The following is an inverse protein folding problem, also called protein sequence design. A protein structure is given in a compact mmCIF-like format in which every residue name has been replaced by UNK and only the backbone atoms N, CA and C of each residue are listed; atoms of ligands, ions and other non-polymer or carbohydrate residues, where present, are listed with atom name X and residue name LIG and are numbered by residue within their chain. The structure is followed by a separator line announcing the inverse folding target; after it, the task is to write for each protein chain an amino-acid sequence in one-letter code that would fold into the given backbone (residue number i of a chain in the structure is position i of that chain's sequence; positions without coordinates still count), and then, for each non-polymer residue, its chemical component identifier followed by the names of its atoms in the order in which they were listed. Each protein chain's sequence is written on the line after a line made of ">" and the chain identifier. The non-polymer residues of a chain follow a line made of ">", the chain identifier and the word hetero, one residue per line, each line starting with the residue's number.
data_IF_220855075552
#
_entry.id   IF_220855075552
#
_cell.length_a   1.000
_cell.length_b   1.000
_cell.length_c   1.000
_cell.angle_alpha   90.00
_cell.angle_beta   90.00
_cell.angle_gamma   90.00
#
_symmetry.space_group_name_H-M   'P 1'
#
loop_
_entity.id
_entity.type
_entity.pdbx_description
1 polymer ?
#
# COMPACT_ATOMS: atom_id res chain seq x y z
N UNK A 1 3.85 -19.30 7.66
CA UNK A 1 4.64 -18.69 6.42
C UNK A 1 4.11 -17.75 5.71
N UNK A 2 4.78 -17.04 4.63
CA UNK A 2 3.90 -15.65 4.42
C UNK A 2 3.80 -16.37 2.45
N UNK A 3 2.32 -16.38 2.42
CA UNK A 3 1.61 -17.05 1.05
C UNK A 3 0.89 -15.85 0.63
N UNK A 4 1.45 -16.11 -0.95
CA UNK A 4 1.08 -15.11 -1.73
C UNK A 4 0.66 -16.44 -2.81
N UNK A 5 -0.68 -15.41 -3.60
CA UNK A 5 -1.65 -15.83 -4.36
C UNK A 5 -0.66 -16.31 -5.70
N UNK A 6 -1.03 -17.38 -7.11
CA UNK A 6 -0.04 -18.25 -7.51
C UNK A 6 -0.54 -17.59 -8.53
N UNK A 7 -0.81 -16.56 -9.75
CA UNK A 7 -1.50 -16.87 -10.55
C UNK A 7 -0.81 -16.57 -12.17
N UNK A 8 0.81 -16.81 -11.78
CA UNK A 8 1.62 -17.05 -12.53
C UNK A 8 1.23 -18.49 -13.12
N UNK A 9 0.53 -19.70 -12.59
CA UNK A 9 1.01 -20.82 -12.76
C UNK A 9 -0.45 -21.24 -13.56
N UNK A 10 -1.42 -20.23 -13.72
CA UNK A 10 -2.57 -20.50 -15.07
C UNK A 10 -2.46 -19.39 -15.83
N UNK A 11 -1.19 -18.36 -15.79
CA UNK A 11 -1.55 -17.38 -16.45
C UNK A 11 0.44 -17.04 -17.48
N UNK A 12 0.03 -18.52 -18.42
CA UNK A 12 1.20 -18.14 -19.63
C UNK A 12 1.89 -16.90 -20.03
N UNK A 13 2.92 -16.57 -19.89
CA UNK A 13 3.56 -15.41 -20.94
C UNK A 13 2.69 -15.50 -22.31
N UNK A 14 2.15 -14.02 -23.07
CA UNK A 14 1.95 -13.94 -24.06
C UNK A 14 0.39 -14.97 -24.35
N UNK A 15 -0.12 -15.40 -23.48
CA UNK A 15 -1.51 -16.07 -23.18
C UNK A 15 -3.03 -14.82 -24.04
N UNK A 16 -4.06 -15.00 -23.91
CA UNK A 16 -5.19 -14.64 -23.65
C UNK A 16 -4.85 -13.49 -22.22
N UNK A 17 -4.77 -14.02 -21.65
CA UNK A 17 -4.99 -13.71 -19.79
C UNK A 17 -3.68 -12.81 -19.84
N UNK A 18 -2.68 -13.00 -20.03
CA UNK A 18 -1.11 -12.36 -19.79
C UNK A 18 -1.62 -11.30 -20.96
N UNK A 19 -2.24 -10.86 -22.00
CA UNK A 19 -2.22 -9.52 -23.10
C UNK A 19 -3.45 -8.98 -22.50
N UNK A 20 -4.44 -9.10 -21.58
CA UNK A 20 -5.31 -8.42 -20.60
C UNK A 20 -4.79 -8.05 -19.56
N UNK A 21 -4.09 -8.77 -18.72
CA UNK A 21 -3.09 -8.16 -17.58
C UNK A 21 -2.09 -7.49 -17.96
N UNK A 22 -1.29 -7.38 -19.11
CA UNK A 22 -0.46 -5.94 -19.81
C UNK A 22 -1.38 -5.12 -20.25
N UNK A 23 -2.16 -5.49 -20.92
CA UNK A 23 -3.34 -4.35 -21.30
C UNK A 23 -3.52 -2.91 -20.35
N UNK A 24 -3.74 -3.69 -18.90
CA UNK A 24 -4.49 -3.16 -17.88
C UNK A 24 -3.19 -2.62 -16.72
N UNK A 25 -1.97 -3.59 -16.67
CA UNK A 25 -1.10 -3.27 -15.58
C UNK A 25 -1.20 -3.47 -14.51
N UNK A 26 -1.76 -2.51 -13.77
CA UNK A 26 -2.23 -2.59 -12.69
C UNK A 26 -3.60 -2.50 -12.37
N UNK A 27 -4.09 -2.85 -11.15
CA UNK A 27 -5.34 -2.42 -10.62
C UNK A 27 -5.51 -0.70 -10.28
N UNK A 28 -6.60 0.34 -10.91
CA UNK A 28 -7.12 1.02 -10.45
C UNK A 28 -7.99 1.47 -9.63
N UNK A 29 -7.83 2.07 -8.33
CA UNK A 29 -9.10 1.65 -7.17
C UNK A 29 -9.27 3.18 -7.52
N UNK A 30 -10.86 3.13 -6.76
CA UNK A 30 -11.78 4.91 -7.15
C UNK A 30 -12.63 4.78 -5.56
N UNK A 31 -12.74 5.90 -5.19
CA UNK A 31 -13.96 5.81 -4.24
C UNK A 31 -15.22 5.07 -4.73
N UNK A 32 -15.28 3.73 -3.75
CA UNK A 32 -16.25 3.09 -3.80
C UNK A 32 -16.16 2.08 -4.49
N UNK A 33 -15.30 1.75 -5.44
CA UNK A 33 -14.92 0.90 -6.56
C UNK A 33 -13.80 0.67 -6.99
N UNK A 34 -13.55 -0.13 -7.94
CA UNK A 34 -12.11 -0.50 -8.45
C UNK A 34 -12.30 -1.33 -10.11
N UNK A 35 -11.09 -0.68 -11.23
CA UNK A 35 -11.08 -1.53 -12.22
C UNK A 35 -9.77 -2.79 -11.50
N UNK A 36 -10.17 -3.95 -11.81
CA UNK A 36 -9.31 -4.63 -11.56
C UNK A 36 -8.28 -4.69 -12.94
N UNK A 37 -6.86 -5.20 -12.63
CA UNK A 37 -5.97 -5.88 -13.68
C UNK A 37 -6.24 -7.22 -14.42
N UNK A 38 -6.95 -8.10 -13.72
CA UNK A 38 -7.44 -9.20 -14.04
C UNK A 38 -8.94 -9.33 -14.07
N UNK A 39 -9.20 -10.38 -14.98
CA UNK A 39 -10.72 -9.88 -14.97
C UNK A 39 -11.23 -11.10 -14.06
N UNK A 40 -12.66 -11.02 -13.36
CA UNK A 40 -12.92 -11.56 -12.03
C UNK A 40 -13.03 -13.28 -12.04
N UNK A 41 -13.18 -13.96 -13.63
CA UNK A 41 -12.73 -15.24 -13.04
C UNK A 41 -11.25 -15.88 -12.66
N UNK A 42 -10.71 -15.11 -12.90
CA UNK A 42 -9.49 -15.64 -13.04
C UNK A 42 -8.60 -14.81 -11.27
N UNK A 43 -9.46 -13.68 -11.00
CA UNK A 43 -8.92 -13.40 -9.93
C UNK A 43 -9.94 -14.51 -8.90
N UNK A 44 -10.42 -15.17 -9.08
CA UNK A 44 -11.71 -16.56 -8.14
C UNK A 44 -10.69 -16.92 -7.99
N UNK A 45 -10.14 -17.72 -9.19
CA UNK A 45 -9.38 -19.02 -9.07
C UNK A 45 -8.15 -19.06 -8.34
N UNK A 46 -7.33 -17.31 -7.67
CA UNK A 46 -6.32 -17.79 -7.18
C UNK A 46 -6.47 -16.50 -5.21
N UNK A 47 -7.43 -16.27 -5.81
CA UNK A 47 -7.84 -15.06 -4.19
C UNK A 47 -7.91 -16.52 -3.25
N UNK A 48 -6.79 -16.36 -2.43
CA UNK A 48 -6.67 -16.73 -0.98
C UNK A 48 -8.16 -16.61 -0.19
N UNK A 49 -9.24 -17.24 -0.70
CA UNK A 49 -10.34 -17.13 0.22
C UNK A 49 -10.42 -18.31 1.50
N UNK A 50 -10.68 -18.29 2.20
CA UNK A 50 -11.53 -18.88 3.60
C UNK A 50 -12.16 -20.68 3.55
N UNK A 51 -11.43 -21.61 3.61
CA UNK A 51 -12.10 -22.74 3.52
C UNK A 51 -11.83 -23.41 1.91
N UNK A 52 -11.03 -22.59 1.53
CA UNK A 52 -10.75 -23.32 0.14
C UNK A 52 -8.96 -23.67 0.46
N UNK A 53 -8.42 -24.54 -0.26
CA UNK A 53 -6.89 -24.67 -0.71
C UNK A 53 -6.89 -24.42 -1.70
N UNK A 54 -5.79 -22.87 -2.06
CA UNK A 54 -5.67 -22.10 -2.90
C UNK A 54 -4.08 -22.24 -3.40
N UNK A 55 -3.75 -22.51 -4.60
CA UNK A 55 -1.99 -21.89 -5.17
C UNK A 55 -1.68 -20.86 -4.62
N UNK A 56 -0.47 -21.20 -4.33
CA UNK A 56 0.64 -20.09 -3.31
C UNK A 56 1.44 -20.37 -4.05
N UNK A 57 2.52 -19.19 -4.07
CA UNK A 57 3.89 -19.19 -3.77
C UNK A 57 4.17 -18.94 -2.33
N UNK A 58 4.63 -19.61 -1.41
CA UNK A 58 4.54 -19.94 -0.23
C UNK A 58 6.38 -19.19 1.00
N UNK A 59 6.44 -18.65 1.16
CA UNK A 59 7.94 -18.22 1.66
C UNK A 59 7.55 -18.64 3.41
N UNK A 60 8.54 -19.61 3.95
CA UNK A 60 8.08 -20.46 4.84
C UNK A 60 9.71 -19.48 6.08
N UNK A 61 9.88 -19.40 6.99
CA UNK A 61 10.94 -18.64 7.66
C UNK A 61 11.14 -19.69 9.62
N UNK A 62 12.49 -20.15 9.15
CA UNK A 62 12.52 -21.06 10.53
C UNK A 62 13.12 -19.57 11.19
N UNK A 63 12.47 -19.27 12.58
CA UNK A 63 12.47 -18.43 13.86
C UNK A 63 13.53 -18.65 14.97
N UNK A 64 14.41 -18.64 15.49
CA UNK A 64 14.92 -19.04 16.82
C UNK A 64 13.91 -18.23 17.79
N UNK A 65 14.24 -18.65 19.54
CA UNK A 65 13.79 -18.24 20.64
C UNK A 65 13.68 -16.67 20.86
N UNK A 66 15.51 -16.21 19.97
CA UNK A 66 15.12 -14.66 20.17
C UNK A 66 14.24 -14.04 18.91
N UNK A 67 13.49 -14.45 18.38
CA UNK A 67 12.93 -14.18 16.63
C UNK A 67 13.72 -13.52 15.92
N UNK A 68 15.13 -14.48 15.76
CA UNK A 68 15.85 -14.05 14.54
C UNK A 68 15.67 -15.18 13.43
N UNK A 69 15.38 -14.81 12.16
CA UNK A 69 14.94 -15.87 11.17
C UNK A 69 16.84 -16.36 10.62
N UNK A 70 16.45 -17.72 10.70
CA UNK A 70 17.51 -18.26 10.77
C UNK A 70 17.64 -19.77 9.40
N UNK A 71 16.24 -19.72 8.67
CA UNK A 71 16.43 -20.03 7.51
C UNK A 71 15.23 -19.77 6.94
N UNK A 72 15.56 -19.93 5.66
CA UNK A 72 14.10 -19.50 4.92
C UNK A 72 13.55 -20.60 4.00
N UNK A 73 12.39 -20.87 2.99
CA UNK A 73 12.37 -22.32 1.83
C UNK A 73 11.20 -21.15 1.41
N UNK A 74 11.28 -21.49 0.15
CA UNK A 74 10.14 -21.15 -0.81
C UNK A 74 9.73 -22.34 -1.20
N UNK A 75 8.59 -22.31 -1.58
CA UNK A 75 7.76 -23.21 -2.13
C UNK A 75 6.02 -23.12 -2.60
N UNK A 76 5.90 -23.86 -3.80
CA UNK A 76 4.87 -23.64 -4.85
C UNK A 76 3.75 -24.62 -3.91
N UNK A 77 2.97 -24.38 -3.39
CA UNK A 77 1.61 -25.53 -2.45
C UNK A 77 0.14 -24.81 -2.95
N UNK A 78 -0.67 -25.77 -2.08
CA UNK A 78 -2.29 -25.30 -2.28
C UNK A 78 -2.02 -24.81 -0.80
N UNK A 79 -2.61 -23.98 -0.73
CA UNK A 79 -2.73 -23.36 1.07
C UNK A 79 -3.97 -23.52 1.48
N UNK A 80 -4.67 -24.17 2.35
CA UNK A 80 -6.08 -23.80 3.05
C UNK A 80 -6.25 -22.95 4.15
N UNK A 81 -7.09 -21.57 3.99
CA UNK A 81 -7.08 -20.78 4.42
C UNK A 81 -8.03 -20.69 5.71
N UNK A 82 -7.49 -20.71 6.78
CA UNK A 82 -8.71 -20.96 8.17
C UNK A 82 -9.70 -19.62 8.17
N UNK A 83 -9.17 -18.65 7.94
CA UNK A 83 -9.56 -17.48 8.28
C UNK A 83 -9.13 -16.09 7.18
N UNK A 84 -10.35 -15.82 6.79
CA UNK A 84 -9.57 -14.06 6.15
C UNK A 84 -10.33 -12.86 7.56
N UNK A 85 -9.40 -12.57 7.60
CA UNK A 85 -9.45 -11.05 8.92
C UNK A 85 -9.95 -9.85 8.16
N UNK A 86 -10.34 -8.76 8.88
CA UNK A 86 -10.54 -7.73 8.15
C UNK A 86 -9.59 -6.57 9.26
N UNK A 87 -9.11 -5.64 8.84
CA UNK A 87 -8.45 -4.92 9.31
C UNK A 87 -8.89 -3.93 10.42
N UNK A 88 -10.07 -3.42 10.21
CA UNK A 88 -10.87 -2.71 10.90
C UNK A 88 -11.75 -3.64 11.88
N UNK A 89 -11.78 -4.63 11.56
CA UNK A 89 -12.28 -5.55 13.13
C UNK A 89 -10.81 -5.98 14.30
N UNK A 90 -9.80 -5.58 13.57
CA UNK A 90 -8.53 -6.22 14.48
C UNK A 90 -7.98 -5.14 14.77
N UNK A 91 -8.20 -3.92 14.72
CA UNK A 91 -7.74 -2.62 15.06
C UNK A 91 -8.28 -2.29 16.39
N UNK A 92 -9.39 -2.86 16.80
CA UNK A 92 -9.78 -2.67 18.08
C UNK A 92 -9.27 -3.95 19.34
N UNK A 93 -8.82 -5.12 18.63
CA UNK A 93 -8.24 -5.94 19.67
C UNK A 93 -6.76 -5.95 19.59
N UNK A 94 -6.03 -5.50 18.38
CA UNK A 94 -4.67 -5.51 18.65
C UNK A 94 -4.10 -4.33 18.73
N UNK A 95 -4.37 -3.37 19.66
CA UNK A 95 -3.56 -2.69 20.50
C UNK A 95 -2.04 -2.63 20.83
N UNK A 96 -1.72 -1.37 21.23
CA UNK A 96 -0.04 -1.49 21.22
C UNK A 96 -0.36 -2.14 22.75
N UNK A 97 -1.62 -1.25 23.48
CA UNK A 97 -1.30 -1.91 24.94
C UNK A 97 -1.71 -3.13 24.97
N UNK A 98 -2.28 -3.81 24.04
CA UNK A 98 -2.98 -5.23 23.88
C UNK A 98 -1.62 -6.16 23.62
N UNK A 99 -0.54 -5.25 22.59
CA UNK A 99 0.69 -6.27 22.51
C UNK A 99 1.97 -5.47 23.50
N UNK A 100 1.32 -5.18 24.61
CA UNK A 100 2.46 -4.94 25.59
C UNK A 100 2.34 -5.15 26.88
N UNK A 101 0.93 -5.78 27.06
CA UNK A 101 -0.02 -6.04 28.30
C UNK A 101 -0.43 -6.87 28.96
N UNK A 102 -0.43 -8.42 27.48
CA UNK A 102 -1.01 -9.36 27.93
C UNK A 102 -1.50 -10.25 26.99
N UNK A 103 -2.34 -11.55 27.03
CA UNK A 103 -2.52 -12.21 25.70
C UNK A 103 -3.40 -11.67 24.99
N UNK A 104 -3.58 -11.54 23.53
CA UNK A 104 -4.58 -10.78 22.78
C UNK A 104 -5.44 -11.68 23.04
N UNK A 105 -7.56 -11.04 23.45
CA UNK A 105 -8.39 -11.96 23.11
C UNK A 105 -8.72 -11.85 21.59
N UNK A 106 -8.29 -13.21 21.10
CA UNK A 106 -8.82 -13.26 19.53
C UNK A 106 -8.34 -14.73 19.44
N UNK A 107 -9.39 -15.45 18.87
CA UNK A 107 -8.84 -17.30 18.46
C UNK A 107 -7.88 -17.27 17.58
N UNK A 108 -7.38 -16.19 17.04
CA UNK A 108 -5.89 -16.24 16.89
C UNK A 108 -4.77 -15.76 17.36
N UNK A 109 -5.12 -15.11 18.40
CA UNK A 109 -4.44 -14.07 19.84
C UNK A 109 -3.02 -14.37 20.29
N UNK A 110 -2.34 -15.60 19.62
CA UNK A 110 -1.07 -16.09 20.07
C UNK A 110 -0.08 -16.02 18.91
N UNK A 111 -1.11 -16.53 17.84
CA UNK A 111 -0.22 -16.35 16.23
C UNK A 111 0.22 -15.04 15.87
N UNK A 112 -0.69 -14.08 16.21
CA UNK A 112 -0.60 -12.63 15.82
C UNK A 112 0.83 -12.04 16.90
N UNK A 113 0.14 -12.47 18.30
CA UNK A 113 1.69 -11.89 18.88
C UNK A 113 2.99 -12.43 18.60
N UNK A 114 2.98 -13.53 17.97
CA UNK A 114 4.08 -14.15 17.60
C UNK A 114 4.67 -13.37 16.06
N UNK A 115 3.91 -13.10 15.27
CA UNK A 115 3.62 -12.52 13.91
C UNK A 115 4.14 -10.79 14.43
N UNK A 116 3.81 -10.47 14.86
CA UNK A 116 4.49 -9.00 16.05
C UNK A 116 5.55 -9.17 16.03
N UNK A 117 6.16 -9.86 17.26
CA UNK A 117 7.40 -9.78 18.24
C UNK A 117 7.99 -10.28 16.71
N UNK A 118 8.08 -10.78 15.87
CA UNK A 118 8.82 -11.11 14.32
C UNK A 118 8.95 -9.65 13.47
N UNK A 119 7.87 -9.22 13.60
CA UNK A 119 7.85 -8.13 12.38
C UNK A 119 8.65 -7.11 13.30
N UNK A 120 8.76 -6.25 14.59
CA UNK A 120 9.40 -5.80 15.34
C UNK A 120 10.54 -5.87 15.03
N UNK A 121 11.34 -7.16 14.90
CA UNK A 121 13.05 -7.55 14.83
C UNK A 121 13.08 -7.56 13.92
N UNK A 122 12.16 -7.82 12.66
CA UNK A 122 12.93 -6.86 11.07
C UNK A 122 12.73 -5.69 10.50
N UNK A 123 11.95 -5.42 11.54
CA UNK A 123 11.96 -3.52 11.31
C UNK A 123 13.54 -3.05 11.63
N UNK A 124 13.78 -4.03 13.19
CA UNK A 124 14.85 -2.98 14.11
C UNK A 124 16.07 -3.49 13.03
N UNK A 125 16.37 -4.88 12.27
CA UNK A 125 17.28 -5.36 11.28
C UNK A 125 17.16 -4.80 10.45
N UNK A 126 16.36 -3.96 9.80
CA UNK A 126 16.59 -2.76 8.71
C UNK A 126 17.23 -1.64 9.12
N UNK A 127 17.19 -1.32 10.24
CA UNK A 127 17.70 0.01 11.14
C UNK A 127 16.22 1.02 10.90
N UNK A 128 14.89 0.19 11.16
CA UNK A 128 13.87 1.15 10.88
C UNK A 128 12.92 1.49 12.11
N UNK A 129 13.62 0.91 13.27
CA UNK A 129 12.85 0.66 15.03
C UNK A 129 12.31 2.42 15.51
N UNK A 130 12.87 3.11 14.91
CA UNK A 130 12.83 4.90 15.16
C UNK A 130 11.40 5.12 14.38
N UNK A 131 11.67 4.94 13.45
CA UNK A 131 10.66 5.20 11.55
C UNK A 131 9.64 5.28 12.51
N UNK A 132 9.02 4.56 13.18
CA UNK A 132 7.33 4.53 13.42
C UNK A 132 6.31 6.02 13.97
N UNK A 133 7.40 6.82 13.73
CA UNK A 133 6.79 8.33 14.19
C UNK A 133 6.81 9.14 12.47
N UNK A 134 7.52 8.60 11.64
CA UNK A 134 7.45 8.95 10.02
C UNK A 134 6.46 8.92 9.40
N UNK A 135 5.42 8.10 9.88
CA UNK A 135 4.32 7.42 9.19
C UNK A 135 2.91 7.69 9.77
N UNK A 136 2.41 8.23 10.39
CA UNK A 136 1.46 8.15 10.89
C UNK A 136 1.05 9.66 10.32
N UNK A 137 0.65 9.82 8.35
CA UNK A 137 -0.19 10.81 7.68
C UNK A 137 -1.49 9.58 7.84
N UNK A 138 -2.40 10.52 8.16
CA UNK A 138 -4.23 10.54 8.32
C UNK A 138 -4.37 9.94 6.42
N UNK A 139 -4.14 8.60 5.96
CA UNK A 139 -5.28 8.11 4.94
C UNK A 139 -6.70 8.96 5.23
N UNK A 140 -6.93 8.55 4.29
CA UNK A 140 -8.66 8.94 4.04
C UNK A 140 -9.52 7.53 3.11
N UNK A 141 -10.67 6.73 3.56
CA UNK A 141 -11.56 5.97 2.81
C UNK A 141 -12.44 6.74 2.32
N UNK A 142 -13.11 6.94 1.04
CA UNK A 142 -13.89 7.03 0.73
C UNK A 142 -14.99 6.07 0.78
N UNK A 143 -16.43 6.54 0.97
CA UNK A 143 -17.66 5.18 0.61
C UNK A 143 -18.52 6.03 0.07
N UNK A 144 -18.67 6.06 -1.41
CA UNK A 144 -20.27 6.30 -2.37
C UNK A 144 -20.68 5.54 -1.94
N UNK A 145 -22.34 5.85 -1.77
CA UNK A 145 -23.83 5.34 -1.55
C UNK A 145 -24.78 6.25 -1.84
N UNK A 146 -25.13 5.70 -3.16
CA UNK A 146 -26.61 6.37 -4.21
C UNK A 146 -25.95 8.43 -4.17
N UNK A 147 -24.78 8.70 -4.78
CA UNK A 147 -24.28 9.42 -4.93
C UNK A 147 -23.85 10.64 -3.42
N UNK A 148 -23.89 9.98 -2.23
CA UNK A 148 -23.67 10.55 -1.16
C UNK A 148 -22.01 10.15 -0.99
N UNK A 149 -21.20 10.97 -0.31
CA UNK A 149 -20.02 10.98 -0.08
C UNK A 149 -19.51 10.93 1.82
N UNK A 150 -19.35 9.59 2.44
CA UNK A 150 -18.59 9.82 3.41
C UNK A 150 -17.19 9.45 3.23
N UNK A 151 -16.56 10.29 4.14
CA UNK A 151 -14.97 10.03 3.98
C UNK A 151 -14.55 10.37 5.22
N UNK A 152 -13.98 9.29 5.52
CA UNK A 152 -13.70 8.45 7.09
C UNK A 152 -11.94 8.48 7.22
N UNK A 153 -11.26 9.33 8.37
CA UNK A 153 -9.88 9.13 8.53
C UNK A 153 -9.56 7.55 8.99
N UNK A 154 -8.59 7.33 7.90
CA UNK A 154 -8.15 5.81 8.40
C UNK A 154 -6.91 5.99 8.96
N UNK A 155 -6.18 5.67 10.45
CA UNK A 155 -4.85 6.08 10.91
C UNK A 155 -3.97 5.09 10.35
N UNK A 156 -2.59 5.25 9.31
CA UNK A 156 -1.73 3.75 8.92
C UNK A 156 -1.30 3.72 10.20
N UNK A 157 -0.39 2.59 10.48
CA UNK A 157 0.50 2.41 11.48
C UNK A 157 -0.22 2.04 12.50
N UNK A 158 -1.18 1.05 12.30
CA UNK A 158 -2.10 0.26 13.29
C UNK A 158 -1.29 -0.85 13.99
N UNK A 159 -0.99 -1.29 14.30
CA UNK A 159 0.13 -2.59 14.54
C UNK A 159 -0.37 -3.79 13.52
N UNK A 160 -1.51 -4.07 13.43
CA UNK A 160 -1.78 -4.66 12.08
C UNK A 160 -1.22 -4.26 10.79
N UNK A 161 -1.36 -2.63 10.12
CA UNK A 161 -0.90 -2.53 8.84
C UNK A 161 0.67 -2.74 9.15
N UNK A 162 1.51 -2.64 10.33
CA UNK A 162 2.82 -2.75 10.20
C UNK A 162 3.47 -4.23 9.93
N UNK A 163 2.34 -4.99 11.15
CA UNK A 163 2.59 -5.98 10.93
C UNK A 163 3.02 -6.97 9.44
N UNK A 164 1.63 -7.16 8.66
CA UNK A 164 1.50 -7.19 7.07
C UNK A 164 2.59 -6.37 6.39
N UNK A 165 2.84 -5.21 6.63
CA UNK A 165 3.64 -4.46 6.03
C UNK A 165 5.21 -4.90 5.78
N UNK A 166 5.71 -5.40 7.10
CA UNK A 166 7.14 -5.95 7.40
C UNK A 166 7.03 -7.55 6.88
N UNK A 167 6.11 -7.97 6.79
CA UNK A 167 6.10 -9.32 6.14
C UNK A 167 5.69 -9.67 4.64
N UNK A 168 5.07 -8.55 4.29
CA UNK A 168 5.56 -7.95 2.38
C UNK A 168 6.68 -7.78 2.36
N UNK A 169 7.26 -6.71 3.07
CA UNK A 169 9.01 -6.23 2.78
C UNK A 169 9.53 -7.60 2.71
N UNK A 170 9.70 -7.84 3.60
CA UNK A 170 10.75 -9.08 4.45
C UNK A 170 10.37 -10.24 3.01
N UNK A 171 9.14 -10.59 2.08
CA UNK A 171 9.37 -11.52 1.09
C UNK A 171 9.73 -11.20 0.05
N UNK A 172 9.42 -9.60 -0.51
CA UNK A 172 10.04 -8.88 -1.52
C UNK A 172 11.54 -8.98 -1.46
N UNK A 173 11.92 -8.57 -0.13
CA UNK A 173 13.25 -8.59 -0.45
C UNK A 173 13.85 -9.67 -0.18
N UNK A 174 13.29 -10.57 0.16
CA UNK A 174 14.14 -12.16 0.04
C UNK A 174 13.86 -12.94 -1.13
N UNK A 175 12.89 -12.90 -2.00
CA UNK A 175 12.97 -13.35 -2.82
C UNK A 175 13.19 -12.18 -3.51
N UNK A 176 13.88 -11.23 -3.88
CA UNK A 176 14.69 -10.41 -4.11
C UNK A 176 16.16 -10.43 -4.35
N UNK A 177 16.10 -11.48 -2.95
CA UNK A 177 17.91 -11.62 -2.79
C UNK A 177 17.95 -13.19 -3.75
N UNK A 178 17.13 -14.29 -3.71
CA UNK A 178 17.09 -15.58 -4.44
C UNK A 178 17.32 -15.15 -6.01
N UNK A 179 16.25 -13.87 -6.57
CA UNK A 179 16.96 -13.41 -8.06
C UNK A 179 18.04 -12.91 -8.26
N UNK A 180 18.67 -12.34 -7.58
CA UNK A 180 19.91 -11.51 -7.66
C UNK A 180 20.90 -12.83 -7.19
N UNK A 181 20.90 -13.22 -6.58
CA UNK A 181 22.05 -14.40 -6.53
C UNK A 181 21.55 -15.81 -7.24
N UNK A 182 20.67 -16.04 -8.15
CA UNK A 182 20.18 -16.73 -9.46
C UNK A 182 20.96 -16.08 -10.92
N UNK A 183 21.63 -14.71 -10.50
CA UNK A 183 21.72 -14.09 -11.38
C UNK A 183 20.71 -13.45 -12.56
N UNK A 184 19.31 -13.27 -11.67
CA UNK A 184 18.04 -13.70 -12.76
C UNK A 184 17.40 -12.25 -12.70
N UNK A 185 17.24 -11.56 -13.63
CA UNK A 185 16.27 -10.32 -13.93
C UNK A 185 14.99 -10.13 -13.30
N UNK A 186 14.35 -9.26 -12.93
CA UNK A 186 13.16 -9.24 -12.57
C UNK A 186 12.62 -7.78 -12.23
N UNK A 187 11.57 -7.51 -11.92
CA UNK A 187 10.64 -5.74 -11.50
C UNK A 187 11.43 -5.70 -10.06
N UNK A 188 12.36 -5.30 -9.50
CA UNK A 188 13.07 -4.11 -8.81
C UNK A 188 12.44 -2.96 -8.44
N UNK A 189 12.05 -2.50 -7.26
CA UNK A 189 11.81 -1.02 -7.03
C UNK A 189 12.91 -0.60 -6.69
N UNK A 190 13.72 -0.15 -6.74
CA UNK A 190 14.72 1.12 -6.35
C UNK A 190 14.08 2.06 -6.02
N UNK A 191 14.91 2.91 -4.95
CA UNK A 191 15.12 4.23 -4.46
C UNK A 191 16.23 4.20 -3.60
N UNK A 192 16.89 5.17 -4.86
CA UNK A 192 18.14 6.09 -4.37
C UNK A 192 18.12 7.39 -4.44
N UNK A 193 18.48 8.57 -3.22
CA UNK A 193 17.99 9.87 -3.62
C UNK A 193 16.69 10.01 -3.10
N UNK A 194 16.10 9.36 -3.00
CA UNK A 194 14.82 9.95 -2.35
C UNK A 194 12.96 9.70 -3.16
N UNK A 195 14.01 9.50 -4.93
CA UNK A 195 13.00 9.04 -5.73
C UNK A 195 13.09 7.29 -6.03
N UNK A 196 11.81 6.78 -6.13
CA UNK A 196 11.95 5.28 -6.14
C UNK A 196 11.44 5.00 -7.59
N UNK A 197 11.94 4.17 -8.65
CA UNK A 197 11.85 3.65 -9.54
C UNK A 197 11.80 1.75 -9.87
N UNK A 198 11.30 1.61 -11.43
CA UNK A 198 11.82 0.54 -11.91
C UNK A 198 12.51 0.11 -11.60
N UNK A 199 13.59 -1.25 -11.66
CA UNK A 199 14.89 -1.59 -12.49
C UNK A 199 14.50 -3.24 -12.59
N UNK A 200 15.60 -3.35 -13.75
CA UNK A 200 15.62 -5.05 -14.21
C UNK A 200 16.40 -5.70 -12.95
N UNK A 201 17.76 -4.83 -12.66
CA UNK A 201 18.17 -5.54 -11.47
C UNK A 201 18.20 -4.91 -10.20
N UNK A 202 18.45 -5.85 -9.00
CA UNK A 202 18.83 -5.63 -8.15
C UNK A 202 19.57 -4.38 -7.46
N UNK A 203 19.22 -3.52 -6.74
CA UNK A 203 19.39 -2.46 -6.51
C UNK A 203 18.59 -2.34 -5.21
N UNK A 204 19.47 -1.05 -4.01
CA UNK A 204 18.97 -0.81 -2.77
C UNK A 204 17.44 0.14 -3.20
N UNK A 205 17.27 -0.29 -2.04
CA UNK A 205 15.80 0.48 -1.50
C UNK A 205 15.53 1.63 -0.29
N UNK A 206 16.56 2.54 -0.10
CA UNK A 206 17.46 3.59 1.41
C UNK A 206 16.00 3.70 2.12
N UNK A 207 14.58 3.95 1.70
CA UNK A 207 13.45 4.36 2.17
C UNK A 207 13.06 3.48 2.99
N UNK A 208 13.06 1.76 2.55
CA UNK A 208 13.17 0.30 3.11
C UNK A 208 14.50 -0.15 3.75
N UNK A 209 15.73 0.35 3.65
CA UNK A 209 16.88 0.05 4.25
C UNK A 209 16.55 -1.51 3.78
N UNK A 210 16.82 -2.13 2.14
CA UNK A 210 16.89 -2.89 1.95
C UNK A 210 17.89 -3.07 0.86
N UNK A 211 18.80 -4.45 0.29
CA UNK A 211 19.77 -4.00 -0.35
C UNK A 211 18.83 -4.29 -1.68
N UNK A 212 17.66 -4.98 -2.16
CA UNK A 212 17.31 -5.15 -3.19
C UNK A 212 15.49 -5.10 -2.85
N UNK A 213 14.94 -4.86 -3.36
CA UNK A 213 12.99 -5.34 -3.46
C UNK A 213 12.65 -5.26 -4.59
N UNK A 214 12.24 -6.83 -4.92
CA UNK A 214 11.39 -7.19 -5.77
C UNK A 214 10.05 -7.51 -5.24
N UNK A 215 9.38 -5.91 -6.03
CA UNK A 215 7.46 -6.40 -6.02
C UNK A 215 7.03 -7.54 -6.27
N UNK A 216 6.53 -8.47 -5.54
CA UNK A 216 6.63 -9.73 -5.96
C UNK A 216 4.92 -10.29 -4.92
N UNK A 217 4.41 -9.77 -4.38
CA UNK A 217 3.42 -9.84 -2.67
C UNK A 217 1.65 -9.53 -3.76
N UNK A 218 1.91 -8.93 -5.00
CA UNK A 218 0.65 -8.39 -4.72
C UNK A 218 0.44 -8.86 -6.36
N UNK A 219 0.70 -9.86 -7.30
CA UNK A 219 0.34 -10.59 -8.48
C UNK A 219 -0.85 -10.31 -9.52
N UNK A 220 -1.72 -10.69 -8.23
CA UNK A 220 -3.21 -10.33 -9.09
C UNK A 220 -3.73 -8.74 -9.32
N UNK A 221 -2.79 -7.90 -8.58
CA UNK A 221 -3.09 -6.28 -8.51
C UNK A 221 -2.00 -5.83 -9.77
N UNK A 222 -1.15 -6.42 -9.82
CA UNK A 222 0.09 -5.65 -10.27
C UNK A 222 0.87 -6.35 -11.16
N UNK A 223 1.38 -6.05 -12.62
CA UNK A 223 1.73 -7.18 -13.58
C UNK A 223 3.36 -7.34 -13.73
N UNK A 224 3.81 -6.41 -12.89
CA UNK A 224 5.40 -6.42 -12.75
C UNK A 224 5.59 -7.88 -11.20
N UNK A 225 4.52 -7.93 -10.08
CA UNK A 225 4.48 -9.00 -9.80
C UNK A 225 4.39 -10.52 -10.34
N UNK A 226 3.48 -10.43 -11.44
CA UNK A 226 3.11 -11.45 -12.51
C UNK A 226 4.47 -11.98 -12.43
N UNK A 227 5.32 -11.30 -13.30
CA UNK A 227 6.76 -11.34 -13.44
C UNK A 227 7.49 -11.79 -13.12
N UNK A 228 7.56 -11.12 -11.57
CA UNK A 228 8.41 -11.73 -10.74
C UNK A 228 8.24 -13.13 -10.48
N UNK A 229 6.85 -13.38 -10.25
CA UNK A 229 6.33 -14.48 -10.06
C UNK A 229 6.89 -15.41 -10.75
N UNK A 230 6.68 -15.47 -12.08
CA UNK A 230 6.90 -16.16 -13.24
C UNK A 230 8.48 -16.66 -13.19
N UNK A 231 9.38 -15.33 -13.01
CA UNK A 231 10.91 -15.69 -12.84
C UNK A 231 11.35 -16.87 -11.13
N UNK A 232 10.81 -16.53 -9.86
CA UNK A 232 10.72 -16.71 -9.15
C UNK A 232 10.14 -18.45 -9.12
N UNK A 233 8.91 -19.21 -9.87
CA UNK A 233 8.26 -20.15 -9.91
C UNK A 233 8.98 -21.15 -10.95
N UNK A 234 9.87 -20.28 -12.08
CA UNK A 234 11.10 -21.19 -12.65
C UNK A 234 12.22 -20.89 -11.45
N UNK A 235 13.04 -20.55 -10.98
CA UNK A 235 13.89 -20.35 -9.97
C UNK A 235 13.36 -21.74 -9.52
N UNK A 236 12.38 -21.68 -8.31
CA UNK A 236 12.14 -22.44 -7.03
C UNK A 236 12.27 -24.07 -8.19
N UNK A 237 11.51 -23.66 -9.23
CA UNK A 237 11.53 -25.22 -9.93
C UNK A 237 12.79 -25.69 -10.55
N UNK A 238 13.74 -25.30 -10.40
CA UNK A 238 14.73 -25.38 -11.08
C UNK A 238 14.51 -25.60 -13.00
N UNK A 239 13.54 -24.95 -12.97
CA UNK A 239 12.98 -24.55 -14.79
C UNK A 239 14.27 -23.55 -15.75
N UNK A 240 14.42 -23.44 -16.52
CA UNK A 240 15.14 -22.07 -17.51
C UNK A 240 14.12 -20.91 -16.83
N UNK A 241 15.06 -19.77 -16.82
CA UNK A 241 14.20 -18.26 -16.58
C UNK A 241 13.61 -18.18 -18.03
N UNK A 242 12.14 -17.12 -17.22
CA UNK A 242 11.25 -17.20 -18.24
C UNK A 242 11.65 -15.81 -18.65
N UNK A 243 12.42 -14.91 -18.25
CA UNK A 243 12.97 -13.54 -19.09
C UNK A 243 14.33 -13.75 -18.60
N UNK A 244 15.53 -13.21 -20.25
CA UNK A 244 16.64 -13.26 -20.03
C UNK A 244 16.88 -11.75 -19.25
N UNK A 245 18.24 -11.62 -19.19
CA UNK A 245 18.94 -10.52 -19.18
C UNK A 245 18.64 -9.38 -20.29
N UNK A 246 18.08 -8.47 -20.05
CA UNK A 246 18.08 -7.38 -21.28
C UNK A 246 16.93 -7.84 -22.13
N UNK A 247 16.08 -8.63 -22.11
CA UNK A 247 15.46 -8.90 -22.73
C UNK A 247 14.12 -8.10 -22.79
N UNK A 248 13.84 -7.88 -24.44
CA UNK A 248 13.03 -6.62 -24.77
C UNK A 248 11.81 -6.59 -24.02
N UNK A 249 10.82 -7.58 -23.85
CA UNK A 249 9.66 -8.21 -23.36
C UNK A 249 9.32 -7.20 -21.80
N UNK A 250 10.39 -7.41 -21.22
CA UNK A 250 10.49 -7.11 -20.00
C UNK A 250 11.02 -5.84 -19.66
N UNK A 251 11.55 -5.45 -20.46
CA UNK A 251 11.93 -3.78 -20.49
C UNK A 251 10.84 -3.16 -21.08
N UNK A 252 10.19 -3.33 -21.85
CA UNK A 252 8.69 -2.90 -22.06
C UNK A 252 7.82 -2.77 -20.95
N UNK A 253 7.54 -4.39 -20.69
CA UNK A 253 6.58 -4.20 -20.04
C UNK A 253 6.78 -3.59 -17.87
N UNK A 254 8.13 -3.05 -18.40
CA UNK A 254 8.40 -2.52 -16.93
C UNK A 254 7.90 -0.75 -17.21
N UNK A 255 8.45 -0.38 -18.47
CA UNK A 255 8.32 0.78 -18.97
C UNK A 255 6.75 1.07 -18.40
N UNK A 256 6.25 0.58 -19.45
CA UNK A 256 4.99 0.80 -19.47
C UNK A 256 4.17 0.71 -18.32
N UNK A 257 4.82 -0.30 -17.89
CA UNK A 257 4.07 0.05 -16.15
C UNK A 257 4.24 1.03 -15.34
N UNK A 258 5.19 1.69 -15.32
CA UNK A 258 5.76 2.52 -14.44
C UNK A 258 4.76 4.25 -15.36
N UNK A 259 4.51 4.12 -16.65
CA UNK A 259 3.26 5.21 -17.38
C UNK A 259 2.05 4.98 -16.73
N UNK A 260 1.91 3.80 -17.04
CA UNK A 260 0.46 3.34 -16.68
C UNK A 260 0.12 3.78 -14.99
N UNK A 261 0.96 3.19 -14.31
CA UNK A 261 0.87 3.28 -12.92
C UNK A 261 1.01 5.18 -12.34
N UNK A 262 1.55 5.76 -12.73
CA UNK A 262 1.97 6.86 -12.87
C UNK A 262 0.63 7.84 -13.15
N UNK A 263 -0.25 7.59 -14.47
CA UNK A 263 -1.20 8.01 -14.89
C UNK A 263 -2.51 7.28 -14.07
N UNK A 264 -2.36 6.24 -13.60
CA UNK A 264 -3.45 6.09 -12.81
C UNK A 264 -3.56 6.56 -11.38
N UNK A 265 -2.11 6.90 -10.74
CA UNK A 265 -2.27 7.82 -9.60
C UNK A 265 -2.37 8.82 -9.66
N UNK A 266 -2.31 9.38 -10.58
CA UNK A 266 -2.95 11.06 -11.24
C UNK A 266 -4.21 11.16 -11.14
N UNK A 267 -4.97 10.00 -12.08
CA UNK A 267 -6.36 10.17 -12.08
C UNK A 267 -7.28 9.68 -10.21
N UNK A 268 -6.62 8.54 -9.69
CA UNK A 268 -7.15 8.58 -8.21
C UNK A 268 -6.96 9.45 -7.95
N UNK A 269 -5.89 11.07 -7.56
CA UNK A 269 -5.81 12.25 -6.77
C UNK A 269 -7.01 12.49 -7.28
N UNK A 270 -7.04 13.17 -8.72
CA UNK A 270 -8.60 13.95 -9.33
C UNK A 270 -9.85 13.27 -9.42
N UNK A 271 -10.04 12.25 -8.71
CA UNK A 271 -11.28 11.32 -8.36
C UNK A 271 -11.24 11.80 -6.93
N UNK A 272 -10.12 11.84 -6.39
CA UNK A 272 -10.56 11.88 -4.55
C UNK A 272 -10.86 13.35 -4.44
N UNK A 273 -9.65 14.44 -4.95
CA UNK A 273 -10.38 15.56 -4.86
C UNK A 273 -11.95 15.80 -5.58
N UNK A 274 -12.33 15.46 -6.37
CA UNK A 274 -13.36 15.31 -6.97
C UNK A 274 -14.67 15.40 -6.00
N UNK A 275 -14.46 13.77 -5.06
CA UNK A 275 -15.34 13.74 -3.95
C UNK A 275 -15.23 14.24 -2.70
N UNK A 276 -13.77 14.93 -2.59
CA UNK A 276 -13.59 16.30 -1.39
C UNK A 276 -14.82 17.40 -1.60
N UNK A 277 -14.73 18.20 -3.09
CA UNK A 277 -15.32 18.67 -3.17
C UNK A 277 -17.14 18.81 -3.10
N UNK A 278 -17.06 17.46 -3.62
CA UNK A 278 -18.89 16.90 -3.27
C UNK A 278 -19.05 16.48 -1.93
N UNK A 279 -18.55 15.95 -1.21
CA UNK A 279 -18.62 16.35 0.73
C UNK A 279 -18.96 17.66 0.83
N UNK A 280 -18.10 18.87 0.81
CA UNK A 280 -17.82 20.19 0.96
C UNK A 280 -19.42 20.73 0.83
N UNK A 281 -19.94 20.13 -0.61
CA UNK A 281 -21.23 20.68 -1.20
C UNK A 281 -22.32 20.38 -0.29
N UNK A 282 -21.98 18.90 -0.28
CA UNK A 282 -23.15 17.99 0.65
C UNK A 282 -22.95 18.19 2.05
N UNK A 283 -21.92 18.72 2.68
CA UNK A 283 -22.01 19.00 3.97
C UNK A 283 -22.36 20.93 4.53
N UNK A 284 -22.48 21.39 3.11
CA UNK A 284 -22.90 22.85 3.16
C UNK A 284 -21.83 23.96 3.88
N UNK A 285 -20.54 23.02 4.02
CA UNK A 285 -18.95 23.76 4.80
C UNK A 285 -18.28 24.90 4.17
N UNK A 286 -18.59 25.96 5.45
CA UNK A 286 -18.49 27.33 4.67
C UNK A 286 -16.86 27.38 5.10
N UNK A 287 -16.37 26.54 6.47
CA UNK A 287 -15.24 26.84 6.74
C UNK A 287 -14.54 25.74 7.57
N UNK A 288 -13.09 25.09 6.98
CA UNK A 288 -12.81 24.46 7.71
C UNK A 288 -11.31 24.71 8.40
N UNK A 289 -10.82 23.52 9.24
CA UNK A 289 -9.59 23.82 10.06
C UNK A 289 -8.62 22.51 8.59
N UNK A 290 -7.17 23.75 8.83
CA UNK A 290 -6.36 23.13 8.16
C UNK A 290 -4.96 23.22 8.62
N UNK A 291 -3.58 22.53 8.05
CA UNK A 291 -2.48 22.54 8.64
C UNK A 291 -1.61 23.34 7.61
N UNK A 292 -0.95 24.25 7.93
CA UNK A 292 0.10 24.51 6.93
C UNK A 292 1.17 23.52 6.38
N UNK A 293 1.35 22.97 5.32
CA UNK A 293 2.31 22.50 5.39
C UNK A 293 3.69 23.21 5.11
N UNK A 294 3.48 23.94 4.01
CA UNK A 294 4.58 25.09 3.87
C UNK A 294 4.08 26.06 3.33
N UNK A 295 4.68 27.42 3.14
CA UNK A 295 3.83 28.70 2.44
C UNK A 295 2.45 28.83 2.65
N UNK A 296 2.10 29.04 1.77
CA UNK A 296 0.55 29.21 1.39
C UNK A 296 -0.12 27.51 1.41
N UNK A 297 0.19 26.49 1.39
CA UNK A 297 0.08 25.29 0.85
C UNK A 297 -0.48 24.90 2.43
N UNK A 298 -2.19 24.41 2.11
CA UNK A 298 -2.96 23.87 3.54
C UNK A 298 -3.37 22.69 3.41
N UNK A 299 -3.12 21.75 4.00
CA UNK A 299 -3.73 20.10 4.36
C UNK A 299 -4.93 20.24 5.44
N UNK A 300 -6.10 20.03 4.28
CA UNK A 300 -7.66 19.97 5.43
C UNK A 300 -7.07 19.11 6.21
N UNK A 301 -7.85 19.09 7.76
CA UNK A 301 -7.50 18.09 8.79
C UNK A 301 -8.65 17.07 8.95
N UNK A 302 -9.85 17.32 8.30
CA UNK A 302 -10.66 16.47 8.19
C UNK A 302 -10.94 15.72 6.84
N UNK A 303 -10.00 16.43 5.46
CA UNK A 303 -10.23 15.52 4.19
C UNK A 303 -8.93 15.01 3.87
N UNK A 304 -8.75 14.78 2.75
CA UNK A 304 -7.61 14.15 1.95
C UNK A 304 -7.32 15.72 1.15
N UNK A 305 -7.90 16.83 1.39
CA UNK A 305 -7.89 18.26 0.82
C UNK A 305 -6.24 18.83 0.67
N UNK A 306 -5.72 19.27 -0.22
CA UNK A 306 -4.40 20.12 -0.18
C UNK A 306 -4.34 20.83 -0.93
N UNK A 307 -4.57 22.50 -1.15
CA UNK A 307 -4.50 23.60 -1.59
C UNK A 307 -3.78 24.95 -1.26
N UNK A 308 -3.61 25.73 -2.28
CA UNK A 308 -2.83 26.92 -1.78
C UNK A 308 -3.81 27.78 -1.51
N UNK A 309 -3.60 27.86 -0.60
CA UNK A 309 -4.50 29.76 -0.17
C UNK A 309 -3.56 31.19 -0.10
N UNK A 310 -3.52 31.80 -1.28
CA UNK A 310 -3.09 33.00 -1.60
C UNK A 310 -3.01 33.99 -0.44
N UNK A 311 -3.96 34.05 0.54
CA UNK A 311 -4.07 35.28 1.35
C UNK A 311 -3.86 35.03 2.61
N UNK A 312 -3.25 33.66 3.04
CA UNK A 312 -2.46 33.23 3.91
C UNK A 312 -1.12 33.82 3.86
N UNK A 313 -0.67 34.20 4.66
CA UNK A 313 0.89 34.82 4.69
C UNK A 313 1.54 34.16 6.16
N UNK A 314 3.22 34.53 6.17
CA UNK A 314 3.84 34.20 6.91
C UNK A 314 3.39 33.23 7.69
N UNK A 315 2.63 32.17 7.28
CA UNK A 315 2.38 30.94 8.25
C UNK A 315 3.51 30.13 8.69
N UNK A 316 3.63 29.43 9.42
CA UNK A 316 4.89 28.29 9.73
C UNK A 316 4.28 26.96 9.17
N UNK A 317 5.27 26.37 8.84
CA UNK A 317 5.00 24.53 8.30
C UNK A 317 4.50 24.00 9.68
N UNK A 318 3.44 23.68 9.91
CA UNK A 318 2.12 22.82 11.20
C UNK A 318 1.62 23.76 11.90
N UNK A 319 1.43 24.68 11.63
CA UNK A 319 0.49 26.32 12.26
C UNK A 319 -0.82 25.23 11.64
N UNK A 320 -1.69 25.37 12.64
CA UNK A 320 -3.35 25.08 12.88
C UNK A 320 -4.24 26.82 12.24
N UNK A 321 -4.85 26.40 10.79
CA UNK A 321 -5.26 27.51 9.96
C UNK A 321 -6.77 27.23 10.16
N UNK A 322 -7.59 28.60 10.07
CA UNK A 322 -8.82 28.19 9.77
C UNK A 322 -9.35 29.03 8.08
N UNK A 323 -9.85 27.76 7.36
CA UNK A 323 -9.90 28.46 5.74
C UNK A 323 -11.53 28.20 5.21
N UNK A 324 -11.76 29.44 4.62
CA UNK A 324 -13.26 29.93 4.28
C UNK A 324 -13.45 29.16 2.73
N UNK A 325 -14.81 28.38 2.59
CA UNK A 325 -14.85 27.95 1.67
C UNK A 325 -15.80 28.63 0.58
N UNK A 326 -15.49 28.67 -0.33
CA UNK A 326 -16.76 28.84 -1.40
C UNK A 326 -16.65 29.02 -3.07
N UNK A 327 -17.11 29.16 -3.86
CA UNK A 327 -17.07 28.65 -5.49
C UNK A 327 -16.57 27.75 -5.55
N UNK A 328 -17.65 26.26 -5.26
CA UNK A 328 -16.89 24.73 -5.91
C UNK A 328 -17.06 25.17 -7.52
N UNK A 329 -15.85 24.37 -7.85
CA UNK A 329 -16.05 24.24 -9.25
C UNK A 329 -15.33 22.93 -9.51
N UNK A 330 -16.40 22.15 -10.09
CA UNK A 330 -16.66 20.60 -10.45
C UNK A 330 -15.79 20.24 -11.93
N UNK A 331 -15.36 21.47 -12.61
CA UNK A 331 -14.39 21.04 -14.22
C UNK A 331 -13.33 21.32 -13.64
N UNK A 332 -12.66 22.93 -12.82
CA UNK A 332 -11.37 22.66 -12.55
C UNK A 332 -10.67 21.77 -11.44
N UNK A 333 -12.18 21.26 -10.50
CA UNK A 333 -11.96 20.79 -9.52
C UNK A 333 -11.40 21.47 -8.26
N UNK A 334 -11.61 23.02 -8.34
CA UNK A 334 -11.24 23.71 -7.34
C UNK A 334 -11.91 24.15 -6.45
N UNK A 335 -11.49 24.95 -4.98
CA UNK A 335 -12.63 25.98 -4.69
C UNK A 335 -11.38 26.99 -4.17
N UNK A 336 -12.67 28.06 -3.91
CA UNK A 336 -11.69 29.44 -3.26
C UNK A 336 -11.43 29.41 -2.48
N UNK A 337 -10.66 29.60 -1.46
CA UNK A 337 -10.27 29.53 -0.30
C UNK A 337 -9.81 30.76 0.08
N UNK A 338 -10.26 31.48 1.55
CA UNK A 338 -9.28 32.06 2.20
C UNK A 338 -9.05 31.76 3.49
N UNK A 339 -8.11 32.64 3.85
CA UNK A 339 -7.70 32.62 5.46
C UNK A 339 -8.45 33.46 6.37
N UNK A 340 -9.38 33.01 7.47
CA UNK A 340 -9.73 33.44 8.29
C UNK A 340 -9.01 34.11 9.32
N UNK A 341 -9.01 35.40 9.54
CA UNK A 341 -8.09 35.91 10.62
C UNK A 341 -8.74 36.15 12.15
N UNK A 342 -9.65 35.37 12.15
CA UNK A 342 -10.21 35.55 13.29
C UNK A 342 -9.78 34.34 14.48
N UNK A 343 -9.61 34.85 15.79
CA UNK A 343 -9.01 33.59 16.71
C UNK A 343 -10.57 32.41 17.04
N UNK A 344 -10.08 31.55 17.27
CA UNK A 344 -10.93 30.95 17.71
C UNK A 344 -11.88 31.36 18.71
N UNK A 345 -13.18 31.19 19.00
CA UNK A 345 -13.94 32.04 19.85
C UNK A 345 -14.09 30.74 21.03
N UNK A 346 -13.15 31.44 21.89
CA UNK A 346 -12.85 30.38 23.48
C UNK A 346 -14.68 29.35 23.70
N UNK A 347 -15.11 28.55 23.67
CA UNK A 347 -15.96 27.96 24.24
C UNK A 347 -15.81 27.63 25.59
N UNK A 348 -16.49 28.53 26.16
CA UNK A 348 -16.44 28.93 27.76
C UNK A 348 -17.28 27.75 28.50
N UNK A 349 -16.05 26.58 28.97
CA UNK A 349 -16.70 25.63 29.41
C UNK A 349 -17.30 26.20 30.58
N UNK A 350 -18.61 26.14 30.73
CA UNK A 350 -19.61 26.48 31.51
C UNK A 350 -19.21 24.88 32.72
N UNK A 351 -18.80 24.85 33.85
CA UNK A 351 -18.96 24.54 35.13
C UNK A 351 -19.13 22.96 35.03
#
# INVERSE_FOLDING_TARGET
>A
GIHIAAPALGIAPDSPLDAAARARLSTVYFPGDKITMLPPAAIEAFTLLEGDARPALSLYLDVDATGNVIATRSVCERVPIAANLRHGDLENVFTEAALAGGPIDHRFGREIAALWRLSAQLQAARGKADAANEQQRVEYNFYVDDGRVRIVERRRGSPIDKLVAEMMIYANAEWGRALREAGLPGAFRAQTGGVARMTTVPTPHDGLGVQQYAWSSSPLRRYVDLINQRQLLALFAQQPAVYAQGAPELLSALRDFELAYDSYGEFQRMMERYWCLRWIEQTQSTALDATVVRDNLVRFDCLPLVIRVPSLRDAAAGEKVRISLSKLDFWELSVHAEHLTAPPADGTASA
#
